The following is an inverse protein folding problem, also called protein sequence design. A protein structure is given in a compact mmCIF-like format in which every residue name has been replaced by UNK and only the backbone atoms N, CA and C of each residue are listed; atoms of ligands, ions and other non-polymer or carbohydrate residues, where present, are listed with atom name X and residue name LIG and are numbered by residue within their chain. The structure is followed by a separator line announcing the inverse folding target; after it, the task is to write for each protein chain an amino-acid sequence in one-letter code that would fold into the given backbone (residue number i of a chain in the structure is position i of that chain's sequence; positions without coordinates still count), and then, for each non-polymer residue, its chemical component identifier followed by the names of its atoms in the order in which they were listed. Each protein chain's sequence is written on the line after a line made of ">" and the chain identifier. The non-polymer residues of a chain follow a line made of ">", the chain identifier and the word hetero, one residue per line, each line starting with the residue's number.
data_IF_217146656117
#
_entry.id   IF_217146656117
#
_cell.length_a   1.000
_cell.length_b   1.000
_cell.length_c   1.000
_cell.angle_alpha   90.00
_cell.angle_beta   90.00
_cell.angle_gamma   90.00
#
_symmetry.space_group_name_H-M   'P 1'
#
loop_
_entity.id
_entity.type
_entity.pdbx_description
1 polymer ?
#
# COMPACT_ATOMS: atom_id res chain seq x y z
N UNK A 1 29.78 -11.38 -42.18
CA UNK A 1 30.21 -11.90 -41.17
C UNK A 1 30.42 -13.19 -40.94
N UNK A 2 31.15 -13.83 -41.04
CA UNK A 2 31.43 -15.40 -41.31
C UNK A 2 31.08 -16.35 -40.00
N UNK A 3 30.14 -17.15 -39.52
CA UNK A 3 29.20 -17.82 -38.72
C UNK A 3 30.05 -18.85 -39.02
N UNK A 4 31.20 -19.92 -38.42
CA UNK A 4 31.99 -20.33 -38.01
C UNK A 4 31.53 -21.68 -37.19
N UNK A 5 29.68 -21.62 -36.86
CA UNK A 5 28.80 -22.82 -36.50
C UNK A 5 28.90 -23.73 -37.58
N UNK A 6 28.96 -25.08 -37.68
CA UNK A 6 28.52 -25.46 -39.33
C UNK A 6 27.11 -26.02 -39.14
N UNK A 7 26.65 -26.03 -37.87
CA UNK A 7 24.90 -26.10 -37.74
C UNK A 7 24.41 -25.01 -38.14
N UNK A 8 24.80 -23.51 -38.47
CA UNK A 8 24.10 -22.83 -38.90
C UNK A 8 24.32 -22.27 -40.25
N UNK A 9 24.71 -23.40 -41.10
CA UNK A 9 25.11 -23.01 -42.74
C UNK A 9 24.00 -22.22 -43.40
N UNK A 10 22.92 -22.93 -43.43
CA UNK A 10 21.32 -22.22 -44.13
C UNK A 10 20.31 -21.61 -43.61
N UNK A 11 20.94 -20.76 -42.39
CA UNK A 11 20.11 -20.51 -41.58
C UNK A 11 20.35 -18.95 -41.87
N UNK A 12 19.14 -17.88 -42.29
CA UNK A 12 18.78 -16.69 -42.25
C UNK A 12 19.49 -16.02 -41.27
N UNK A 13 19.94 -14.92 -41.42
CA UNK A 13 20.39 -14.20 -39.90
C UNK A 13 19.12 -13.59 -39.21
N UNK A 14 19.01 -14.30 -37.91
CA UNK A 14 17.99 -13.58 -37.39
C UNK A 14 18.58 -12.19 -36.43
N UNK A 15 18.11 -11.46 -36.86
CA UNK A 15 18.20 -10.15 -36.23
C UNK A 15 18.18 -10.36 -34.83
N UNK A 16 19.61 -9.14 -33.61
CA UNK A 16 18.81 -9.76 -32.88
C UNK A 16 17.55 -9.07 -32.24
N UNK A 17 17.14 -8.19 -32.41
CA UNK A 17 16.01 -8.07 -32.03
C UNK A 17 14.83 -8.79 -31.86
N UNK A 18 14.65 -9.64 -33.14
CA UNK A 18 13.41 -11.13 -33.69
C UNK A 18 13.95 -11.97 -32.58
N UNK A 19 14.86 -12.13 -31.69
CA UNK A 19 15.54 -13.58 -31.00
C UNK A 19 14.52 -13.36 -29.44
N UNK A 20 13.29 -14.29 -29.71
CA UNK A 20 12.37 -14.32 -28.69
C UNK A 20 12.44 -14.31 -27.71
N UNK A 21 13.94 -14.44 -26.37
CA UNK A 21 14.22 -13.89 -25.33
C UNK A 21 14.67 -12.70 -25.37
N UNK A 22 14.93 -12.20 -26.43
CA UNK A 22 15.65 -10.07 -25.96
C UNK A 22 14.57 -9.88 -26.36
N UNK A 23 13.27 -10.27 -27.11
CA UNK A 23 12.33 -9.65 -27.19
C UNK A 23 11.48 -9.36 -26.22
N UNK A 24 11.23 -10.83 -25.57
CA UNK A 24 10.58 -10.69 -24.04
C UNK A 24 10.89 -9.89 -23.11
N UNK A 25 12.51 -9.68 -23.28
CA UNK A 25 13.43 -9.03 -22.07
C UNK A 25 13.25 -7.40 -22.43
N UNK A 26 13.07 -6.90 -24.09
CA UNK A 26 12.45 -5.70 -24.13
C UNK A 26 11.32 -5.32 -23.68
N UNK A 27 10.40 -5.87 -23.28
CA UNK A 27 8.85 -5.45 -22.98
C UNK A 27 8.98 -5.02 -21.61
N UNK A 28 9.89 -6.22 -20.73
CA UNK A 28 9.91 -5.54 -19.34
C UNK A 28 11.16 -5.13 -18.33
N UNK A 29 11.57 -4.28 -20.14
CA UNK A 29 12.46 -2.93 -19.58
C UNK A 29 12.47 -2.06 -18.22
N UNK A 30 13.09 -1.62 -17.47
CA UNK A 30 12.87 -0.86 -16.23
C UNK A 30 12.60 0.84 -16.58
N UNK A 31 11.60 1.38 -16.02
CA UNK A 31 11.60 2.61 -16.70
C UNK A 31 12.28 3.28 -16.78
N UNK A 32 12.96 4.08 -17.82
CA UNK A 32 14.30 5.06 -18.16
C UNK A 32 13.92 5.94 -16.96
N UNK A 33 15.13 6.58 -16.45
CA UNK A 33 15.41 6.83 -15.28
C UNK A 33 14.85 8.93 -15.45
N UNK A 34 13.97 8.95 -14.97
CA UNK A 34 13.81 10.30 -14.81
C UNK A 34 14.43 11.31 -15.09
N UNK A 35 15.66 11.64 -15.14
CA UNK A 35 16.42 12.36 -15.31
C UNK A 35 17.37 12.45 -16.71
N UNK A 36 16.85 11.27 -17.65
CA UNK A 36 16.92 11.17 -19.11
C UNK A 36 16.16 11.44 -19.85
N UNK A 37 14.54 11.66 -19.21
CA UNK A 37 13.56 12.12 -19.71
C UNK A 37 13.06 13.32 -19.86
N UNK A 38 13.54 14.07 -18.93
CA UNK A 38 12.80 15.09 -18.64
C UNK A 38 14.00 16.67 -19.19
N UNK A 39 13.12 17.80 -20.06
CA UNK A 39 14.06 18.71 -20.56
C UNK A 39 14.39 19.69 -19.52
N UNK A 40 15.72 20.46 -19.58
CA UNK A 40 15.66 21.29 -18.52
C UNK A 40 15.42 21.98 -17.86
N UNK A 41 13.89 23.13 -18.64
CA UNK A 41 13.20 23.14 -18.21
C UNK A 41 12.12 22.70 -17.42
N UNK A 42 11.66 21.08 -17.47
CA UNK A 42 11.00 20.69 -16.65
C UNK A 42 11.64 20.07 -15.14
N UNK A 43 12.61 19.72 -15.57
CA UNK A 43 13.93 19.51 -14.40
C UNK A 43 14.07 20.76 -13.56
N UNK A 44 14.32 21.83 -14.07
CA UNK A 44 14.29 23.54 -13.42
C UNK A 44 12.94 23.51 -12.15
N UNK A 45 11.60 23.48 -13.02
CA UNK A 45 10.61 23.58 -12.17
C UNK A 45 10.74 22.72 -10.86
N UNK A 46 10.54 20.81 -10.88
CA UNK A 46 10.78 20.23 -10.20
C UNK A 46 11.93 20.75 -9.33
N UNK A 47 13.17 21.11 -9.42
CA UNK A 47 14.11 21.20 -8.74
C UNK A 47 13.45 22.10 -7.45
N UNK A 48 13.20 23.56 -8.17
CA UNK A 48 12.86 25.27 -8.03
C UNK A 48 11.43 24.26 -6.71
N UNK A 49 10.69 23.42 -7.09
CA UNK A 49 9.13 23.90 -6.28
C UNK A 49 9.53 22.62 -5.28
N UNK A 50 10.33 21.75 -5.44
CA UNK A 50 11.28 20.93 -3.96
C UNK A 50 11.94 21.88 -3.25
N UNK A 51 12.53 22.61 -3.57
CA UNK A 51 13.73 23.56 -2.82
C UNK A 51 12.52 24.98 -1.92
N UNK A 52 11.71 25.25 -2.39
CA UNK A 52 10.66 26.26 -2.08
C UNK A 52 9.78 25.33 -1.07
N UNK A 53 9.67 24.07 -0.84
CA UNK A 53 8.95 23.38 0.08
C UNK A 53 10.15 22.91 1.18
N UNK A 54 10.74 22.51 0.84
CA UNK A 54 12.30 22.58 1.80
C UNK A 54 12.61 24.09 2.58
N UNK A 55 12.82 25.32 1.85
CA UNK A 55 13.11 26.18 2.50
C UNK A 55 11.82 26.47 3.64
N UNK A 56 10.49 26.06 3.59
CA UNK A 56 9.66 26.12 4.28
C UNK A 56 9.19 25.32 5.52
N UNK A 57 10.01 23.95 5.27
CA UNK A 57 10.07 22.96 6.43
C UNK A 57 11.44 23.50 7.19
N UNK A 58 12.14 24.27 6.72
CA UNK A 58 13.36 24.71 7.59
C UNK A 58 13.53 25.71 8.32
N UNK A 59 11.80 26.27 8.26
CA UNK A 59 11.71 27.41 9.18
C UNK A 59 11.09 27.25 10.60
N UNK A 60 11.78 27.71 11.25
CA UNK A 60 11.34 27.53 12.70
C UNK A 60 10.49 27.66 13.39
N UNK A 61 9.28 28.08 12.97
CA UNK A 61 8.12 28.64 13.48
C UNK A 61 7.30 27.18 12.89
N UNK A 62 7.62 27.16 11.99
CA UNK A 62 6.91 25.86 10.72
C UNK A 62 7.83 24.60 11.43
N UNK A 63 9.03 24.03 12.22
CA UNK A 63 9.37 23.20 12.63
C UNK A 63 8.44 23.00 13.96
N UNK A 64 8.97 24.04 14.91
CA UNK A 64 7.97 23.89 16.33
C UNK A 64 6.72 23.84 16.37
N UNK A 65 5.73 24.16 14.94
CA UNK A 65 4.61 23.85 14.77
C UNK A 65 4.23 21.97 14.32
N UNK A 66 4.64 22.07 13.71
CA UNK A 66 5.12 20.63 13.41
C UNK A 66 5.78 19.44 14.24
N UNK A 67 6.45 19.68 15.45
CA UNK A 67 6.25 19.26 17.17
C UNK A 67 5.39 19.28 17.92
N UNK A 68 4.58 20.62 17.59
CA UNK A 68 3.71 20.64 18.73
C UNK A 68 2.82 19.77 18.23
N UNK A 69 1.89 19.69 17.08
CA UNK A 69 1.57 18.90 16.65
C UNK A 69 1.17 17.41 16.35
N UNK A 70 2.51 17.22 16.54
CA UNK A 70 3.22 15.79 16.65
C UNK A 70 3.07 15.55 18.12
N UNK A 71 3.13 16.23 19.15
CA UNK A 71 2.67 15.90 20.47
C UNK A 71 1.47 16.14 20.82
N UNK A 72 0.63 16.85 20.23
CA UNK A 72 -0.85 16.67 20.34
C UNK A 72 -1.59 15.62 20.18
N UNK A 73 -0.59 14.16 18.73
CA UNK A 73 -1.29 13.60 18.06
C UNK A 73 -0.72 12.09 19.53
N UNK A 74 0.23 12.74 19.81
CA UNK A 74 0.38 11.73 21.24
C UNK A 74 0.01 11.45 22.38
N UNK A 75 -0.56 13.17 23.14
CA UNK A 75 -1.06 13.08 24.28
C UNK A 75 -2.71 12.78 23.84
N UNK A 76 -3.15 12.65 22.87
CA UNK A 76 -4.42 12.46 22.25
C UNK A 76 -4.16 10.71 22.33
N UNK A 77 -4.60 10.36 23.17
CA UNK A 77 -4.44 8.71 22.83
C UNK A 77 -5.72 8.63 22.24
N UNK A 78 -5.98 8.56 21.33
CA UNK A 78 -6.96 8.08 19.70
C UNK A 78 -7.00 6.45 20.19
N UNK A 79 -5.58 5.89 20.58
CA UNK A 79 -6.04 4.14 20.44
C UNK A 79 -6.95 4.23 21.91
N UNK A 80 -6.93 4.66 22.94
CA UNK A 80 -7.56 4.59 24.45
C UNK A 80 -8.92 5.21 23.93
N UNK A 81 -9.08 6.63 23.57
CA UNK A 81 -10.47 6.97 22.56
C UNK A 81 -11.26 6.00 21.91
N UNK A 82 -10.55 5.86 21.31
CA UNK A 82 -11.21 4.69 19.98
C UNK A 82 -11.54 3.68 20.68
N UNK A 83 -10.79 2.40 21.39
CA UNK A 83 -10.70 1.40 22.30
C UNK A 83 -12.05 1.40 23.35
N UNK A 84 -12.09 2.72 23.72
CA UNK A 84 -13.34 3.06 24.77
C UNK A 84 -14.64 2.90 24.26
N UNK A 85 -14.52 3.96 22.96
CA UNK A 85 -15.76 4.08 21.88
C UNK A 85 -15.73 2.37 21.47
N UNK A 86 -15.63 1.21 21.37
CA UNK A 86 -15.34 0.70 20.50
C UNK A 86 -16.09 -0.43 21.73
N UNK A 87 -15.41 -0.64 22.69
CA UNK A 87 -15.80 -1.41 23.64
C UNK A 87 -17.49 -0.55 24.60
N UNK A 88 -17.54 0.56 24.04
CA UNK A 88 -19.33 0.66 24.41
C UNK A 88 -20.37 0.56 23.62
N UNK A 89 -20.03 0.15 22.28
CA UNK A 89 -20.50 0.14 20.64
C UNK A 89 -20.82 -1.10 21.26
N UNK A 90 -20.05 -2.42 21.52
CA UNK A 90 -19.88 -3.91 21.70
C UNK A 90 -21.17 -3.94 23.03
N UNK A 91 -20.93 -3.17 24.26
CA UNK A 91 -21.84 -3.59 25.18
C UNK A 91 -23.46 -3.01 25.01
N UNK A 92 -23.29 -2.22 23.72
CA UNK A 92 -25.10 -2.04 23.35
C UNK A 92 -25.45 -3.02 22.34
N UNK A 93 -24.60 -3.52 21.77
CA UNK A 93 -25.01 -5.29 21.03
C UNK A 93 -25.52 -6.11 21.82
N UNK A 94 -24.62 -5.98 23.04
CA UNK A 94 -24.76 -7.04 24.34
C UNK A 94 -25.96 -6.79 25.03
N UNK A 95 -27.04 -6.72 24.80
CA UNK A 95 -28.34 -6.04 25.02
C UNK A 95 -29.30 -7.56 24.90
N UNK A 96 -29.08 -8.15 25.83
CA UNK A 96 -29.84 -9.96 25.98
C UNK A 96 -30.97 -9.77 25.46
N UNK A 97 -31.16 -9.63 24.32
CA UNK A 97 -32.45 -10.33 23.43
C UNK A 97 -32.22 -11.44 23.39
N UNK A 98 -30.92 -12.11 23.68
CA UNK A 98 -30.27 -13.50 23.68
C UNK A 98 -30.31 -14.12 24.91
N UNK A 99 -30.50 -13.56 26.32
CA UNK A 99 -31.09 -14.06 27.56
C UNK A 99 -32.03 -14.56 27.01
N UNK A 100 -33.38 -14.16 26.45
CA UNK A 100 -34.07 -14.99 26.16
C UNK A 100 -34.73 -16.77 25.87
N UNK A 101 -33.08 -16.53 25.00
CA UNK A 101 -33.06 -18.12 24.12
C UNK A 101 -32.28 -19.14 24.97
N UNK A 102 -31.65 -18.84 26.48
CA UNK A 102 -31.26 -19.48 27.51
C UNK A 102 -32.83 -20.07 28.14
N UNK A 103 -33.66 -19.87 28.03
CA UNK A 103 -34.82 -20.72 28.38
C UNK A 103 -35.70 -21.42 27.70
N UNK A 104 -35.18 -22.17 27.04
CA UNK A 104 -34.96 -23.71 26.90
C UNK A 104 -36.25 -24.18 25.97
N UNK A 105 -35.66 -23.55 24.38
CA UNK A 105 -36.09 -24.43 23.11
C UNK A 105 -35.33 -24.74 22.18
N UNK A 106 -34.80 -26.03 22.32
CA UNK A 106 -34.07 -27.28 21.45
C UNK A 106 -34.34 -26.76 20.24
N UNK A 107 -34.15 -25.54 19.07
CA UNK A 107 -33.89 -26.14 18.03
C UNK A 107 -32.71 -26.62 17.36
N UNK A 108 -32.22 -27.65 17.27
CA UNK A 108 -30.99 -28.17 16.23
C UNK A 108 -30.85 -27.63 14.93
N UNK A 109 -29.62 -26.75 15.01
CA UNK A 109 -28.92 -26.78 13.43
C UNK A 109 -27.94 -26.50 13.64
N UNK A 110 -26.79 -27.46 13.43
CA UNK A 110 -25.71 -27.48 13.10
C UNK A 110 -24.57 -26.56 13.37
N UNK A 111 -23.22 -27.33 14.06
CA UNK A 111 -21.79 -26.80 14.00
C UNK A 111 -21.61 -26.33 12.88
N UNK A 112 -21.33 -25.06 12.67
CA UNK A 112 -20.22 -24.62 11.46
C UNK A 112 -19.42 -24.07 11.94
N UNK A 113 -18.01 -24.35 11.64
CA UNK A 113 -16.81 -23.58 12.33
C UNK A 113 -16.68 -21.54 11.63
N UNK A 114 -16.73 -20.97 12.51
CA UNK A 114 -16.63 -19.49 11.99
C UNK A 114 -15.79 -19.31 10.72
N UNK A 115 -16.28 -18.77 9.91
CA UNK A 115 -15.14 -18.52 8.53
C UNK A 115 -14.21 -17.48 9.17
N UNK A 116 -13.51 -17.49 7.97
CA UNK A 116 -12.32 -16.35 7.88
C UNK A 116 -12.91 -15.14 7.37
N UNK A 117 -13.45 -15.02 6.98
CA UNK A 117 -14.17 -13.48 6.49
C UNK A 117 -14.39 -12.54 7.80
N UNK A 118 -14.53 -12.48 8.94
CA UNK A 118 -15.46 -11.96 10.28
C UNK A 118 -13.74 -11.26 10.64
N UNK A 119 -12.31 -11.58 10.10
CA UNK A 119 -11.59 -10.76 10.51
C UNK A 119 -11.08 -9.62 9.15
N UNK A 120 -11.77 -10.04 8.27
CA UNK A 120 -11.69 -8.71 7.20
C UNK A 120 -12.99 -7.84 7.03
N UNK A 121 -13.81 -7.58 7.58
CA UNK A 121 -14.85 -6.70 8.08
C UNK A 121 -14.26 -5.24 8.42
N UNK A 122 -13.22 -5.52 9.18
CA UNK A 122 -12.72 -4.00 9.41
C UNK A 122 -11.30 -3.22 9.28
N UNK A 123 -11.83 -2.55 8.19
CA UNK A 123 -10.26 -1.77 7.55
C UNK A 123 -9.61 -1.13 8.28
N UNK A 124 -9.95 -0.51 9.37
CA UNK A 124 -9.06 0.08 10.76
C UNK A 124 -8.39 -0.42 11.23
N UNK A 125 -8.15 -2.20 11.07
CA UNK A 125 -7.26 -2.70 11.94
C UNK A 125 -6.42 -2.89 11.22
N UNK A 126 -6.08 -2.87 9.82
CA UNK A 126 -5.02 -3.01 8.96
C UNK A 126 -3.89 -1.78 8.83
N UNK A 127 -3.83 -0.87 9.97
CA UNK A 127 -2.91 0.33 10.05
C UNK A 127 -2.28 0.92 11.13
N UNK A 128 -2.64 -0.07 12.03
CA UNK A 128 -2.01 0.27 14.02
C UNK A 128 -1.08 -0.79 13.87
#
# INVERSE_FOLDING_TARGET
>A
MNSNNPKRKDDSFAEFFSIPFVKDWLKDQRPTPLSLLLSEEEASIIIQSFWRGYRVRCDSEVQELRQWQKKLREEKNIVKVVKEFWTKQEAKVDKPHLAMILSGVLCKCSTAEPSLEMKNACPLMKRI
#
